data_IF_269121000154
#
_entry.id   IF_269121000154
#
_cell.length_a   1.000
_cell.length_b   1.000
_cell.length_c   1.000
_cell.angle_alpha   90.00
_cell.angle_beta   90.00
_cell.angle_gamma   90.00
#
_symmetry.space_group_name_H-M   'P 1'
#
loop_
_entity.id
_entity.type
_entity.pdbx_description
1 polymer ?
#
# COMPACT_ATOMS: atom_id res chain seq x y z
N UNK A 1 15.92 19.44 9.11
CA UNK A 1 15.05 18.67 9.30
C UNK A 1 15.10 17.13 8.60
N UNK A 2 15.01 15.96 9.35
CA UNK A 2 15.19 14.88 8.59
C UNK A 2 13.71 14.37 7.79
N UNK A 3 13.65 14.35 6.89
CA UNK A 3 12.07 13.71 6.36
C UNK A 3 12.08 12.31 6.21
N UNK A 4 11.38 11.77 7.57
CA UNK A 4 11.26 10.24 7.77
C UNK A 4 10.17 9.98 7.04
N UNK A 5 10.52 8.81 6.08
CA UNK A 5 9.54 8.21 5.13
C UNK A 5 8.81 7.13 5.81
N UNK A 6 7.38 7.22 5.38
CA UNK A 6 6.64 6.10 6.21
C UNK A 6 7.23 4.82 6.66
N UNK A 7 8.45 4.06 5.63
CA UNK A 7 9.13 2.91 6.31
C UNK A 7 10.24 2.99 7.17
N UNK A 8 10.02 4.35 7.73
CA UNK A 8 11.22 4.55 8.50
C UNK A 8 10.29 4.35 9.82
N UNK A 9 9.42 5.43 9.61
CA UNK A 9 8.56 6.01 10.61
C UNK A 9 7.65 4.28 11.24
N UNK A 10 6.99 3.38 10.73
CA UNK A 10 6.71 2.69 11.33
C UNK A 10 7.09 1.49 11.92
N UNK A 11 8.29 1.59 11.56
CA UNK A 11 9.37 0.27 12.72
C UNK A 11 9.67 1.08 14.05
N UNK A 12 10.09 2.23 13.49
CA UNK A 12 10.20 3.57 15.12
C UNK A 12 9.27 3.17 16.01
N UNK A 13 8.13 3.72 15.25
CA UNK A 13 6.60 4.20 15.92
C UNK A 13 6.55 2.81 16.86
N UNK A 14 6.44 1.53 16.03
CA UNK A 14 6.25 0.38 16.66
C UNK A 14 6.88 0.34 18.19
N UNK A 15 8.07 0.39 17.83
CA UNK A 15 9.22 0.32 18.60
C UNK A 15 8.99 0.89 20.15
N UNK A 16 8.63 2.36 19.64
CA UNK A 16 8.21 3.20 20.72
C UNK A 16 7.28 2.77 21.50
N UNK A 17 6.19 2.33 20.77
CA UNK A 17 4.72 1.69 21.22
C UNK A 17 5.31 0.68 22.11
N UNK A 18 5.20 -0.16 21.86
CA UNK A 18 6.10 -1.58 22.44
C UNK A 18 6.85 -1.05 23.70
N UNK A 19 7.64 -0.56 23.83
CA UNK A 19 8.31 0.01 25.00
C UNK A 19 9.78 -1.60 25.42
N UNK A 20 9.49 -1.82 27.14
CA UNK A 20 9.88 -2.95 26.95
C UNK A 20 8.66 -3.99 27.16
N UNK A 21 7.60 -4.05 26.82
CA UNK A 21 7.01 -4.72 26.69
C UNK A 21 6.40 -5.71 25.18
N UNK A 22 6.92 -6.50 25.15
CA UNK A 22 6.73 -7.39 23.27
C UNK A 22 5.02 -7.37 23.31
N UNK A 23 4.94 -6.46 22.32
CA UNK A 23 3.58 -6.48 21.37
C UNK A 23 3.63 -6.62 20.34
N UNK A 24 2.49 -6.92 19.64
CA UNK A 24 2.22 -7.63 18.14
C UNK A 24 1.15 -6.45 18.13
N UNK A 25 1.74 -6.11 16.49
CA UNK A 25 1.09 -5.86 15.85
C UNK A 25 0.46 -6.16 14.36
N UNK A 26 -0.91 -6.44 14.12
CA UNK A 26 -1.28 -6.30 13.37
C UNK A 26 -1.73 -5.90 12.02
N UNK A 27 -1.11 -6.55 10.82
CA UNK A 27 -1.38 -5.85 10.19
C UNK A 27 -2.13 -6.95 8.85
N UNK A 28 -3.52 -6.28 8.18
CA UNK A 28 -4.03 -7.04 7.29
C UNK A 28 -3.69 -6.85 6.04
N UNK A 29 -2.16 -7.29 5.37
CA UNK A 29 -1.76 -7.91 4.32
C UNK A 29 -2.18 -9.29 3.73
N UNK A 30 -2.54 -9.32 2.62
CA UNK A 30 -2.82 -10.33 1.77
C UNK A 30 -1.88 -10.93 0.46
N UNK A 31 -1.02 -11.94 0.77
CA UNK A 31 -0.27 -12.22 -0.05
C UNK A 31 -0.66 -12.00 -1.82
N UNK A 32 -2.17 -12.13 -1.89
CA UNK A 32 -2.44 -12.31 -3.33
C UNK A 32 -2.85 -10.44 -4.03
N UNK A 33 -2.18 -9.81 -3.15
CA UNK A 33 -2.56 -8.55 -3.60
C UNK A 33 -1.46 -7.69 -4.45
N UNK A 34 -0.24 -8.28 -4.05
CA UNK A 34 1.05 -8.23 -4.85
C UNK A 34 1.86 -9.04 -4.78
N UNK A 35 3.14 -9.24 -5.88
CA UNK A 35 4.38 -9.66 -5.50
C UNK A 35 4.91 -8.92 -4.51
N UNK A 36 5.03 -7.95 -4.30
CA UNK A 36 5.39 -6.73 -2.70
C UNK A 36 4.91 -7.75 -1.68
N UNK A 37 3.64 -7.90 -1.79
CA UNK A 37 3.10 -8.44 -0.64
C UNK A 37 3.41 -9.46 -0.32
N UNK A 38 3.00 -10.76 -1.32
CA UNK A 38 4.18 -11.88 -0.89
C UNK A 38 5.48 -11.84 -0.21
N UNK A 39 6.31 -11.34 -1.08
CA UNK A 39 7.80 -10.71 -0.83
C UNK A 39 8.29 -10.37 0.42
N UNK A 40 7.15 -9.56 1.29
CA UNK A 40 6.91 -8.94 2.81
C UNK A 40 6.48 -10.25 3.50
N UNK A 41 5.98 -10.87 3.40
CA UNK A 41 5.54 -12.04 4.23
C UNK A 41 6.14 -13.50 3.86
N UNK A 42 7.09 -13.65 2.73
CA UNK A 42 7.54 -14.95 2.49
C UNK A 42 9.39 -14.81 2.91
N UNK A 43 9.60 -13.53 3.42
CA UNK A 43 10.72 -12.92 3.44
C UNK A 43 12.10 -14.32 3.82
N UNK A 44 13.29 -14.40 3.07
CA UNK A 44 13.96 -16.11 2.60
C UNK A 44 14.50 -15.86 3.97
N UNK A 45 14.47 -14.65 4.76
CA UNK A 45 15.88 -14.93 5.95
C UNK A 45 14.59 -15.00 7.26
N UNK A 46 14.06 -15.86 7.66
CA UNK A 46 13.43 -16.23 8.95
C UNK A 46 14.27 -15.38 10.21
N UNK A 47 15.31 -15.49 10.51
CA UNK A 47 16.15 -14.75 11.65
C UNK A 47 15.13 -13.69 12.18
N UNK A 48 14.50 -12.88 11.70
CA UNK A 48 13.55 -11.64 12.52
C UNK A 48 12.14 -12.83 12.89
N UNK A 49 11.73 -14.03 12.45
CA UNK A 49 10.31 -14.49 12.35
C UNK A 49 10.29 -14.98 14.36
N UNK A 50 9.02 -14.41 14.77
CA UNK A 50 8.77 -14.60 16.10
C UNK A 50 8.36 -15.81 16.56
N UNK A 51 9.26 -16.66 17.70
CA UNK A 51 9.14 -17.41 18.14
C UNK A 51 8.71 -17.82 19.61
N UNK A 52 7.18 -18.37 19.58
CA UNK A 52 6.34 -17.94 21.11
C UNK A 52 6.59 -19.37 22.07
N UNK A 53 6.69 -18.93 23.04
CA UNK A 53 8.05 -19.04 24.66
C UNK A 53 6.92 -20.66 24.36
N UNK A 54 8.21 -21.44 24.67
CA UNK A 54 7.77 -22.89 24.30
C UNK A 54 7.55 -24.09 22.76
N UNK A 55 7.64 -22.99 22.21
CA UNK A 55 7.85 -23.47 20.35
C UNK A 55 8.77 -23.85 19.82
N UNK A 56 8.78 -24.51 19.28
CA UNK A 56 10.50 -24.94 18.51
C UNK A 56 10.96 -24.26 16.91
N UNK A 57 9.51 -24.23 16.69
CA UNK A 57 9.56 -23.29 15.30
C UNK A 57 9.17 -21.84 15.11
N UNK A 58 9.80 -20.60 14.32
CA UNK A 58 8.89 -19.42 14.47
C UNK A 58 7.74 -19.57 13.62
N UNK A 59 6.73 -18.63 13.93
CA UNK A 59 5.55 -18.08 12.98
C UNK A 59 6.34 -17.72 11.58
N UNK A 60 5.74 -18.16 10.49
CA UNK A 60 6.27 -17.41 9.13
C UNK A 60 5.92 -16.62 8.66
N UNK A 61 4.46 -16.12 8.94
CA UNK A 61 3.36 -15.08 9.22
C UNK A 61 4.22 -13.93 10.36
N UNK A 62 4.81 -14.03 11.24
CA UNK A 62 5.75 -12.73 11.61
C UNK A 62 6.99 -12.38 11.32
N UNK A 63 7.07 -11.03 11.85
CA UNK A 63 8.41 -10.52 12.00
C UNK A 63 8.70 -9.17 12.78
N UNK A 64 10.12 -9.42 13.08
CA UNK A 64 10.50 -7.61 13.72
C UNK A 64 11.36 -7.17 12.93
N UNK A 65 11.54 -6.01 12.85
CA UNK A 65 12.55 -5.47 12.34
C UNK A 65 14.24 -5.87 12.64
N UNK A 66 14.31 -5.90 14.01
CA UNK A 66 15.54 -6.80 14.71
C UNK A 66 15.27 -8.07 15.61
N UNK A 67 16.11 -8.31 15.77
CA UNK A 67 15.95 -9.76 16.50
C UNK A 67 15.46 -10.14 17.94
N UNK A 68 15.97 -8.59 18.33
CA UNK A 68 15.53 -8.38 20.04
C UNK A 68 13.92 -7.17 20.26
N UNK A 69 13.72 -6.87 19.39
CA UNK A 69 12.74 -5.79 19.33
C UNK A 69 11.52 -6.42 19.36
N UNK A 70 10.81 -5.80 21.00
CA UNK A 70 10.09 -5.93 21.49
C UNK A 70 8.35 -5.96 20.63
N UNK A 71 8.42 -4.55 19.49
CA UNK A 71 7.57 -4.94 18.41
C UNK A 71 7.49 -5.85 17.78
N UNK A 72 6.70 -6.84 17.64
CA UNK A 72 6.53 -8.22 16.63
C UNK A 72 5.07 -7.53 15.37
N UNK A 73 5.57 -7.70 14.40
CA UNK A 73 4.23 -7.51 13.37
C UNK A 73 4.20 -8.64 13.05
N UNK A 74 2.87 -9.61 12.87
CA UNK A 74 1.98 -10.40 12.50
C UNK A 74 0.91 -10.45 11.24
N UNK A 75 0.75 -10.99 10.28
CA UNK A 75 -0.01 -10.94 9.15
C UNK A 75 -1.25 -12.23 9.16
N UNK A 76 -2.26 -11.76 10.14
CA UNK A 76 -3.04 -12.92 10.16
C UNK A 76 -4.08 -13.31 9.28
N UNK A 77 -3.81 -12.76 8.13
CA UNK A 77 -4.91 -13.24 6.65
C UNK A 77 -3.82 -13.16 5.42
N UNK A 78 -2.70 -13.38 5.52
CA UNK A 78 -1.82 -13.37 4.83
C UNK A 78 -2.32 -14.41 3.45
N UNK A 79 -2.52 -15.35 3.67
CA UNK A 79 -3.19 -16.42 2.83
C UNK A 79 -4.39 -16.29 2.02
N UNK A 80 -5.39 -15.24 3.17
CA UNK A 80 -6.85 -14.82 2.14
C UNK A 80 -6.51 -14.42 0.75
N UNK A 81 -7.53 -14.64 -0.18
CA UNK A 81 -7.89 -14.45 -1.17
C UNK A 81 -8.81 -13.08 -1.18
N UNK A 82 -9.09 -12.36 -2.52
CA UNK A 82 -10.26 -11.65 -2.30
C UNK A 82 -11.38 -11.72 -2.08
N UNK A 83 -11.70 -13.02 -2.54
CA UNK A 83 -13.11 -13.52 -2.69
C UNK A 83 -13.60 -14.25 -0.83
N UNK A 84 -12.06 -15.06 -0.37
CA UNK A 84 -12.49 -14.85 1.08
C UNK A 84 -12.65 -14.06 1.86
N UNK A 85 -12.15 -12.71 1.68
CA UNK A 85 -12.24 -11.24 2.47
C UNK A 85 -13.65 -11.03 2.53
N UNK A 86 -13.95 -11.36 1.10
CA UNK A 86 -15.48 -10.30 0.90
C UNK A 86 -16.72 -11.45 1.15
N UNK A 87 -16.27 -12.30 0.75
CA UNK A 87 -17.44 -13.37 1.54
C UNK A 87 -17.55 -13.54 3.10
N UNK A 88 -16.36 -13.57 3.67
CA UNK A 88 -16.37 -13.59 5.05
C UNK A 88 -17.16 -12.15 5.49
N UNK A 89 -16.62 -11.01 5.11
CA UNK A 89 -17.26 -9.41 5.34
C UNK A 89 -19.00 -10.05 5.14
N UNK A 90 -19.84 -10.20 3.58
CA UNK A 90 -20.85 -10.26 3.66
C UNK A 90 -21.57 -11.79 4.49
N UNK A 91 -20.90 -12.17 4.43
CA UNK A 91 -21.79 -13.67 5.27
C UNK A 91 -22.11 -13.53 7.03
N UNK A 92 -21.15 -12.58 7.59
CA UNK A 92 -20.70 -11.62 8.81
C UNK A 92 -21.77 -10.77 9.11
N UNK A 93 -22.49 -10.00 7.68
CA UNK A 93 -22.61 -8.84 8.55
C UNK A 93 -21.51 -7.60 8.58
N UNK A 94 -20.05 -7.91 8.40
CA UNK A 94 -19.15 -6.82 8.77
C UNK A 94 -18.87 -5.41 8.32
N UNK A 95 -18.93 -4.22 8.50
CA UNK A 95 -19.13 -2.81 7.99
C UNK A 95 -17.61 -2.99 7.29
N UNK A 96 -17.60 -2.11 6.42
CA UNK A 96 -16.79 -1.86 5.36
C UNK A 96 -17.14 -1.03 4.41
N UNK A 97 -15.86 0.32 3.86
CA UNK A 97 -16.10 1.23 3.43
C UNK A 97 -16.64 0.96 1.62
N UNK A 98 -18.11 2.12 1.97
CA UNK A 98 -19.14 2.05 0.90
C UNK A 98 -18.80 2.26 -0.10
N UNK A 99 -17.33 3.24 -0.23
CA UNK A 99 -16.29 4.12 -1.53
C UNK A 99 -16.20 2.60 -2.17
N UNK A 100 -16.07 1.34 -1.46
CA UNK A 100 -15.68 0.00 -2.53
C UNK A 100 -16.96 -0.12 -3.35
N UNK A 101 -17.92 0.32 -3.16
CA UNK A 101 -19.75 -0.28 -4.03
C UNK A 101 -19.35 0.92 -4.91
N UNK A 102 -18.96 2.44 -4.81
CA UNK A 102 -18.81 3.02 -5.72
C UNK A 102 -17.51 3.07 -6.44
N UNK A 103 -16.66 2.50 -6.36
CA UNK A 103 -15.43 2.01 -6.93
C UNK A 103 -16.05 1.06 -7.84
N UNK A 104 -16.45 -0.09 -7.79
CA UNK A 104 -17.49 -1.08 -8.84
C UNK A 104 -18.47 -1.08 -9.52
N UNK A 105 -19.41 0.21 -9.22
CA UNK A 105 -20.37 0.47 -10.21
C UNK A 105 -19.45 2.01 -10.96
N UNK A 106 -18.63 2.43 -10.74
CA UNK A 106 -17.44 2.85 -11.83
C UNK A 106 -16.83 2.20 -12.67
N UNK A 107 -16.32 0.59 -12.26
CA UNK A 107 -15.70 -0.28 -13.60
C UNK A 107 -14.44 -0.14 -12.58
N UNK A 108 -13.99 0.18 -11.94
CA UNK A 108 -12.83 0.04 -11.20
C UNK A 108 -12.25 -1.60 -11.22
N UNK A 109 -11.45 -2.28 -12.09
CA UNK A 109 -11.25 -3.45 -11.46
C UNK A 109 -10.51 -3.89 -9.94
N UNK A 110 -11.32 -4.80 -8.90
CA UNK A 110 -10.88 -5.05 -8.05
C UNK A 110 -9.34 -4.79 -7.51
N UNK A 111 -8.46 -5.45 -8.00
CA UNK A 111 -6.94 -5.26 -8.24
C UNK A 111 -6.65 -3.28 -8.08
N UNK A 112 -7.57 -2.88 -8.35
CA UNK A 112 -7.26 -1.35 -8.32
C UNK A 112 -8.00 -0.61 -7.39
N UNK A 113 -9.04 -1.03 -6.77
CA UNK A 113 -9.77 -0.09 -5.67
C UNK A 113 -8.93 -0.25 -4.71
N UNK A 114 -7.37 0.25 -4.92
CA UNK A 114 -6.85 1.40 -3.52
C UNK A 114 -7.13 2.62 -3.06
N UNK A 115 -7.12 3.02 -1.71
CA UNK A 115 -7.58 4.11 -1.11
C UNK A 115 -5.93 4.53 -0.75
N UNK A 116 -5.93 6.01 -1.13
CA UNK A 116 -4.21 6.10 -1.01
C UNK A 116 -4.47 7.83 -0.71
N UNK A 117 -3.60 8.59 -0.42
CA UNK A 117 -3.57 10.25 -0.33
C UNK A 117 -3.43 10.97 -1.59
N UNK A 118 -4.52 11.27 -1.89
CA UNK A 118 -4.50 11.75 -3.75
C UNK A 118 -3.25 12.54 -4.28
N UNK A 119 -1.94 12.48 -3.48
CA UNK A 119 -1.18 13.36 -4.07
C UNK A 119 0.03 12.70 -3.90
N UNK A 120 0.12 11.13 -3.33
CA UNK A 120 0.96 10.18 -3.24
C UNK A 120 1.27 9.02 -4.52
N UNK A 121 2.62 8.90 -4.87
CA UNK A 121 2.82 8.31 -6.21
C UNK A 121 1.94 7.16 -6.84
N UNK A 122 1.40 7.14 -5.76
CA UNK A 122 0.23 5.19 -5.99
C UNK A 122 -1.01 5.73 -6.31
N UNK A 123 -1.33 6.83 -5.37
CA UNK A 123 -2.59 7.58 -5.83
C UNK A 123 -2.71 8.42 -7.20
N UNK A 124 -1.93 9.17 -7.51
CA UNK A 124 -1.67 9.98 -8.86
C UNK A 124 -2.57 9.31 -10.02
N UNK A 125 -2.70 7.77 -10.25
CA UNK A 125 -3.30 7.43 -11.53
C UNK A 125 -4.46 6.85 -11.13
N UNK A 126 -5.51 6.86 -10.61
CA UNK A 126 -6.44 7.37 -9.89
C UNK A 126 -7.37 9.21 -9.45
N UNK A 127 -6.33 9.45 -9.66
CA UNK A 127 -6.93 11.50 -9.17
C UNK A 127 -8.03 11.38 -10.18
N UNK A 128 -8.60 11.21 -10.92
CA UNK A 128 -9.57 11.08 -11.87
C UNK A 128 -10.42 10.86 -11.57
N UNK A 129 -10.67 9.44 -10.57
CA UNK A 129 -12.11 9.13 -9.78
C UNK A 129 -12.24 9.83 -8.60
N UNK A 130 -11.31 10.64 -8.19
CA UNK A 130 -12.38 11.13 -7.41
C UNK A 130 -13.50 12.14 -7.76
N UNK A 131 -13.50 12.85 -8.96
CA UNK A 131 -14.60 13.23 -9.38
C UNK A 131 -16.03 12.41 -9.32
N UNK A 132 -15.99 11.41 -9.40
CA UNK A 132 -17.00 10.74 -9.83
C UNK A 132 -17.33 10.30 -8.67
N UNK A 133 -16.48 9.73 -7.53
CA UNK A 133 -16.42 8.86 -6.69
C UNK A 133 -17.22 10.23 -5.22
N UNK A 134 -16.84 10.98 -4.94
CA UNK A 134 -16.82 11.68 -3.90
C UNK A 134 -16.37 13.22 -5.00
N UNK A 135 -17.59 14.20 -5.18
CA UNK A 135 -17.26 15.40 -6.57
C UNK A 135 -16.97 16.59 -5.22
N UNK A 136 -17.99 16.44 -3.87
CA UNK A 136 -17.73 17.66 -2.84
C UNK A 136 -16.15 17.55 -2.25
N UNK A 137 -16.07 16.23 -2.22
CA UNK A 137 -14.22 15.90 -1.87
C UNK A 137 -13.53 16.55 -3.09
N UNK A 138 -13.73 16.49 -4.05
CA UNK A 138 -12.66 16.61 -4.74
C UNK A 138 -12.64 18.48 -5.29
N UNK A 139 -13.93 19.01 -5.29
CA UNK A 139 -14.07 20.25 -4.96
C UNK A 139 -13.18 20.90 -3.97
N UNK A 140 -13.30 20.92 -2.84
CA UNK A 140 -12.43 21.03 -1.83
C UNK A 140 -11.20 20.99 -2.40
N UNK A 141 -10.23 19.51 -2.67
CA UNK A 141 -9.59 19.75 -3.35
C UNK A 141 -8.77 20.24 -4.42
N UNK A 142 -9.64 20.83 -5.60
CA UNK A 142 -9.26 21.62 -6.54
C UNK A 142 -9.07 23.25 -6.03
N UNK A 143 -9.77 23.44 -5.18
CA UNK A 143 -9.44 24.61 -4.24
C UNK A 143 -8.44 24.77 -3.73
N UNK A 144 -7.58 23.99 -3.08
CA UNK A 144 -7.09 23.86 -2.01
C UNK A 144 -4.96 23.66 -2.89
N UNK A 145 -5.34 22.70 -3.68
CA UNK A 145 -4.14 22.41 -4.55
C UNK A 145 -4.27 22.86 -6.25
N UNK A 146 -3.24 23.61 -6.04
CA UNK A 146 -2.88 24.22 -7.45
C UNK A 146 -2.69 23.11 -8.58
N UNK A 147 -3.15 22.71 -9.73
CA UNK A 147 -3.10 21.86 -10.66
C UNK A 147 -3.45 20.56 -10.27
N UNK A 148 -4.52 20.22 -9.28
CA UNK A 148 -4.77 19.89 -9.33
C UNK A 148 -5.66 18.83 -10.07
N UNK A 149 -6.63 19.80 -10.87
CA UNK A 149 -7.07 19.62 -12.40
C UNK A 149 -5.95 19.13 -13.28
N UNK A 150 -5.55 19.65 -13.31
CA UNK A 150 -4.33 19.06 -14.62
C UNK A 150 -3.99 18.32 -14.29
N UNK A 151 -3.70 18.14 -12.34
CA UNK A 151 -3.12 16.17 -12.56
C UNK A 151 -4.10 15.13 -13.21
N UNK A 152 -5.43 15.00 -12.49
CA UNK A 152 -6.81 14.70 -12.29
C UNK A 152 -6.88 14.30 -14.11
N UNK A 153 -6.92 14.90 -15.32
CA UNK A 153 -6.98 15.16 -16.44
C UNK A 153 -5.61 14.59 -17.16
N UNK A 154 -4.22 14.30 -16.70
CA UNK A 154 -3.53 13.53 -16.75
C UNK A 154 -2.99 12.55 -16.80
N UNK A 155 -3.63 11.85 -14.81
CA UNK A 155 -3.59 11.02 -14.36
C UNK A 155 -3.08 9.64 -15.38
N UNK A 156 -3.99 9.40 -16.39
CA UNK A 156 -3.40 7.89 -17.06
C UNK A 156 -2.77 8.33 -18.52
N UNK A 157 -1.61 9.55 -18.65
CA UNK A 157 -1.15 9.81 -19.91
C UNK A 157 -0.07 9.80 -19.17
N UNK A 158 1.28 9.63 -20.41
CA UNK A 158 2.27 9.84 -20.38
C UNK A 158 3.15 10.70 -19.58
N UNK A 159 2.61 12.07 -19.70
CA UNK A 159 2.60 13.39 -19.17
C UNK A 159 2.94 13.42 -17.71
N UNK A 160 1.92 12.79 -16.88
CA UNK A 160 2.68 12.13 -15.17
C UNK A 160 3.58 11.20 -15.46
N UNK A 161 3.92 10.36 -16.14
CA UNK A 161 5.18 9.55 -16.19
C UNK A 161 4.53 8.04 -15.54
N UNK A 162 3.06 7.54 -15.44
CA UNK A 162 2.79 6.82 -14.58
C UNK A 162 2.69 5.11 -15.93
N UNK A 163 2.69 5.43 -17.38
CA UNK A 163 2.24 4.77 -18.19
C UNK A 163 4.04 4.91 -19.50
N UNK A 164 5.08 4.47 -18.83
CA UNK A 164 6.01 4.06 -19.26
C UNK A 164 6.87 5.26 -19.74
N UNK A 165 6.72 6.81 -19.05
CA UNK A 165 7.21 7.74 -19.16
C UNK A 165 6.91 8.74 -20.70
N UNK A 166 8.02 9.31 -20.97
CA UNK A 166 8.34 9.78 -22.72
C UNK A 166 8.70 8.57 -23.48
N UNK A 167 9.32 7.71 -22.71
CA UNK A 167 10.46 6.66 -23.17
C UNK A 167 11.99 7.32 -23.55
N UNK A 168 13.05 6.50 -23.94
CA UNK A 168 13.84 7.43 -24.23
C UNK A 168 13.41 8.08 -25.31
N UNK A 169 14.22 9.32 -25.44
CA UNK A 169 14.15 10.62 -26.47
C UNK A 169 14.61 9.96 -27.64
N UNK A 170 13.68 10.40 -28.78
CA UNK A 170 14.36 9.46 -29.94
C UNK A 170 15.78 9.79 -30.34
N UNK A 171 16.26 11.00 -30.14
CA UNK A 171 18.07 11.56 -30.49
C UNK A 171 18.91 10.05 -29.68
N UNK A 172 17.85 9.71 -29.09
CA UNK A 172 19.29 8.61 -28.11
C UNK A 172 18.50 6.98 -28.62
N UNK A 173 20.13 6.50 -28.98
CA UNK A 173 19.68 5.11 -29.15
C UNK A 173 19.62 3.83 -27.20
N UNK A 174 20.50 4.66 -26.35
CA UNK A 174 20.34 4.30 -25.40
C UNK A 174 20.32 4.90 -23.99
N UNK A 175 19.91 4.52 -22.73
CA UNK A 175 19.70 5.17 -21.41
C UNK A 175 20.53 5.56 -21.20
N UNK A 176 22.13 4.67 -21.41
CA UNK A 176 23.44 5.37 -21.14
C UNK A 176 23.95 6.69 -22.32
N UNK A 177 23.78 7.13 -23.18
CA UNK A 177 23.40 7.93 -23.79
C UNK A 177 23.03 9.40 -23.72
N UNK A 178 21.76 8.95 -23.06
CA UNK A 178 20.97 9.83 -22.20
C UNK A 178 21.09 10.75 -21.27
N UNK A 179 21.70 9.45 -20.44
CA UNK A 179 22.20 9.95 -18.92
C UNK A 179 23.89 10.45 -18.72
N UNK A 180 24.38 10.85 -19.67
CA UNK A 180 25.57 11.76 -19.98
C UNK A 180 25.69 13.08 -20.28
#
# INVERSE_FOLDING_TARGET
RHRMEFEEFVPEFNQWLARDKTTAFLVGIRSDESLNRYLAIKRRTKKCAWTPPGAHKPLPWSTRDKQRDNAVTFFPIYDWKFEDLWRYTGENGHAYNRLYDHMLRAGVPYSQMRICQPYGDDQRKGLDLFHKLEPETWFRAVKRVQGANYAARYCRQRFLGYRGGLGLPPTFDTWRQYSQ
#
